data_IF_944818673000
#
_entry.id   IF_944818673000
#
_cell.length_a   1.000
_cell.length_b   1.000
_cell.length_c   1.000
_cell.angle_alpha   90.00
_cell.angle_beta   90.00
_cell.angle_gamma   90.00
#
_symmetry.space_group_name_H-M   'P 1'
#
loop_
_entity.id
_entity.type
_entity.pdbx_description
1 polymer ?
#
# COMPACT_ATOMS: atom_id res chain seq x y z
N UNK A 1 -5.67 -20.19 -7.01
CA UNK A 1 -4.97 -21.57 -7.32
C UNK A 1 -3.04 -21.36 -6.91
N UNK A 2 -3.04 -20.11 -6.84
CA UNK A 2 -1.63 -19.89 -6.28
C UNK A 2 -0.86 -20.62 -5.08
N UNK A 3 -1.39 -20.33 -4.24
CA UNK A 3 -1.48 -21.52 -2.65
C UNK A 3 -1.90 -22.52 -2.93
N UNK A 4 -2.40 -23.37 -3.90
CA UNK A 4 -2.45 -24.97 -4.27
C UNK A 4 -0.89 -25.17 -5.36
N UNK A 5 -0.40 -24.32 -5.91
CA UNK A 5 1.04 -24.39 -6.57
C UNK A 5 1.98 -24.39 -5.77
N UNK A 6 2.11 -24.00 -4.34
CA UNK A 6 2.89 -23.74 -3.57
C UNK A 6 3.71 -22.23 -3.80
N UNK A 7 2.99 -21.25 -4.39
CA UNK A 7 3.73 -19.93 -4.76
C UNK A 7 3.74 -19.24 -2.75
N UNK A 8 2.87 -19.47 -1.97
CA UNK A 8 2.81 -19.26 -0.98
C UNK A 8 1.95 -19.89 -0.04
N UNK A 9 2.03 -19.45 1.30
CA UNK A 9 1.41 -20.60 2.37
C UNK A 9 -0.05 -19.74 2.96
N UNK A 10 -0.06 -18.42 2.62
CA UNK A 10 -0.95 -17.45 3.25
C UNK A 10 -1.98 -16.62 2.20
N UNK A 11 -2.76 -16.78 2.27
CA UNK A 11 -3.84 -15.97 1.30
C UNK A 11 -4.50 -14.55 1.90
N UNK A 12 -4.26 -13.08 1.50
CA UNK A 12 -4.94 -12.34 2.37
C UNK A 12 -5.29 -11.28 0.72
N UNK A 13 -6.78 -10.20 1.44
CA UNK A 13 -7.10 -9.66 0.73
C UNK A 13 -9.10 -9.31 0.50
N UNK A 14 -9.19 -8.51 -0.38
CA UNK A 14 -10.55 -8.16 -0.34
C UNK A 14 -11.14 -8.29 -1.28
N UNK A 15 -12.73 -8.24 -1.16
CA UNK A 15 -13.77 -7.74 -2.38
C UNK A 15 -14.55 -6.96 -1.76
N UNK A 16 -14.58 -5.89 -1.84
CA UNK A 16 -15.32 -4.83 -1.61
C UNK A 16 -15.17 -4.42 -0.06
N UNK A 17 -13.83 -4.74 0.34
CA UNK A 17 -13.69 -4.61 1.80
C UNK A 17 -13.50 -5.51 2.89
N UNK A 18 -14.18 -6.60 2.07
CA UNK A 18 -14.28 -7.63 2.88
C UNK A 18 -13.32 -9.12 2.62
N UNK A 19 -13.27 -9.64 3.94
CA UNK A 19 -12.45 -10.80 3.25
C UNK A 19 -13.27 -12.28 2.63
N UNK A 20 -12.32 -12.77 1.80
CA UNK A 20 -13.43 -13.64 0.61
C UNK A 20 -13.40 -14.87 1.95
N UNK A 21 -13.96 -15.88 1.55
CA UNK A 21 -14.13 -16.88 1.56
C UNK A 21 -12.51 -17.96 1.30
N UNK A 22 -12.77 -18.56 2.48
CA UNK A 22 -11.25 -19.08 2.11
C UNK A 22 -9.74 -18.70 2.18
N UNK A 23 -9.68 -17.43 2.61
CA UNK A 23 -8.12 -16.63 3.23
C UNK A 23 -8.28 -16.69 4.46
N UNK A 24 -7.06 -16.36 4.90
CA UNK A 24 -6.48 -16.48 5.72
C UNK A 24 -7.07 -15.11 6.71
N UNK A 25 -6.37 -14.34 5.70
CA UNK A 25 -6.54 -12.72 6.26
C UNK A 25 -7.57 -11.48 5.48
N UNK A 26 -7.79 -10.39 5.99
CA UNK A 26 -8.65 -9.60 4.98
C UNK A 26 -7.22 -8.66 4.52
N UNK A 27 -7.79 -7.34 4.23
CA UNK A 27 -7.09 -6.65 3.72
C UNK A 27 -6.87 -5.30 4.85
N UNK A 28 -7.22 -5.66 6.55
CA UNK A 28 -6.74 -4.51 7.72
C UNK A 28 -5.52 -4.74 7.74
N UNK A 29 -4.33 -3.79 8.09
CA UNK A 29 -3.10 -3.65 8.86
C UNK A 29 -3.02 -4.01 10.25
N UNK A 30 -4.88 -3.18 10.88
CA UNK A 30 -5.11 -3.72 12.17
C UNK A 30 -4.64 -5.22 12.46
N UNK A 31 -5.74 -5.93 11.99
CA UNK A 31 -5.87 -7.20 12.05
C UNK A 31 -4.56 -8.10 12.23
N UNK A 32 -4.07 -7.85 10.91
CA UNK A 32 -2.29 -8.69 10.59
C UNK A 32 -1.72 -8.04 11.89
N UNK A 33 -1.41 -7.28 12.38
CA UNK A 33 -0.24 -6.61 13.69
C UNK A 33 -1.07 -7.70 15.14
N UNK A 34 -2.19 -8.00 14.76
CA UNK A 34 -2.75 -9.06 16.18
C UNK A 34 -2.71 -10.04 15.80
N UNK A 35 -1.95 -10.41 14.54
CA UNK A 35 -0.81 -12.05 14.82
C UNK A 35 0.35 -12.32 15.00
N UNK A 36 0.19 -13.68 15.89
CA UNK A 36 1.53 -13.41 16.70
C UNK A 36 2.68 -13.59 15.98
N UNK A 37 2.79 -14.13 14.36
CA UNK A 37 4.21 -14.25 14.05
C UNK A 37 3.72 -14.40 12.17
N UNK A 38 3.95 -13.45 11.31
CA UNK A 38 4.33 -13.62 9.75
C UNK A 38 5.36 -14.10 9.45
N UNK A 39 6.27 -14.18 10.16
CA UNK A 39 8.09 -14.12 9.58
C UNK A 39 8.45 -15.15 9.15
N UNK A 40 8.93 -14.62 8.13
CA UNK A 40 9.35 -16.40 7.21
C UNK A 40 8.26 -16.75 6.17
N UNK A 41 6.92 -16.35 6.55
CA UNK A 41 5.71 -16.76 5.37
C UNK A 41 5.63 -15.85 4.06
N UNK A 42 5.16 -16.61 3.11
CA UNK A 42 5.02 -15.45 1.95
C UNK A 42 3.42 -16.08 1.69
N UNK A 43 3.19 -14.09 1.72
CA UNK A 43 2.05 -13.97 1.90
C UNK A 43 0.94 -13.91 -0.02
N UNK A 44 -0.14 -14.02 -0.24
CA UNK A 44 -0.45 -14.01 -1.19
C UNK A 44 -1.72 -13.06 -1.38
N UNK A 45 -1.44 -11.73 -1.92
CA UNK A 45 -2.75 -10.90 -1.52
C UNK A 45 -3.31 -10.55 -3.26
N UNK A 46 -4.57 -10.69 -2.99
CA UNK A 46 -5.61 -10.14 -4.15
C UNK A 46 -6.59 -9.52 -3.57
N UNK A 47 -6.42 -7.98 -4.27
CA UNK A 47 -7.43 -6.71 -3.89
C UNK A 47 -7.79 -5.97 -5.21
N UNK A 48 -8.99 -5.15 -4.55
CA UNK A 48 -9.68 -4.74 -6.17
C UNK A 48 -8.53 -3.55 -6.74
N UNK A 49 -7.48 -2.81 -6.09
CA UNK A 49 -6.86 -2.03 -7.05
C UNK A 49 -5.95 -2.62 -7.80
N UNK A 50 -5.49 -3.79 -7.97
CA UNK A 50 -4.73 -4.64 -8.54
C UNK A 50 -4.19 -4.41 -10.33
N UNK A 51 -5.19 -3.87 -11.10
CA UNK A 51 -5.43 -3.81 -12.25
C UNK A 51 -4.27 -2.22 -12.48
N UNK A 52 -4.53 -1.32 -11.89
CA UNK A 52 -3.02 -0.38 -11.84
C UNK A 52 -2.20 -0.03 -11.45
N UNK A 53 -1.76 -1.48 -10.31
CA UNK A 53 -0.68 -1.93 -10.31
C UNK A 53 -0.05 -2.78 -11.75
N UNK A 54 -0.89 -3.85 -12.15
CA UNK A 54 -0.17 -4.21 -13.45
C UNK A 54 -0.05 -3.32 -14.38
N UNK A 55 -1.13 -2.40 -14.38
CA UNK A 55 -1.20 -1.07 -15.86
C UNK A 55 0.65 -0.71 -15.21
N UNK A 56 0.90 0.03 -13.95
CA UNK A 56 2.24 0.31 -13.67
C UNK A 56 3.54 -0.71 -13.69
N UNK A 57 3.10 -1.73 -13.38
CA UNK A 57 3.75 -2.77 -13.68
C UNK A 57 4.63 -2.95 -14.77
N UNK A 58 3.20 -3.12 -16.01
CA UNK A 58 3.51 -3.10 -17.53
C UNK A 58 5.25 -2.61 -18.48
N UNK A 59 5.55 -0.91 -17.87
CA UNK A 59 6.38 -0.18 -18.56
C UNK A 59 7.43 0.18 -17.81
N UNK A 60 7.01 0.03 -15.81
CA UNK A 60 8.32 0.78 -15.14
C UNK A 60 9.56 -0.29 -15.09
N UNK A 61 10.32 -0.04 -15.02
CA UNK A 61 11.88 -0.67 -14.61
C UNK A 61 11.94 -0.85 -13.37
N UNK A 62 11.56 -0.21 -12.69
CA UNK A 62 11.28 -0.27 -11.36
C UNK A 62 10.47 0.21 -10.71
N UNK A 63 9.81 -0.44 -9.56
CA UNK A 63 8.35 -0.42 -9.09
C UNK A 63 8.80 -0.26 -7.54
N UNK A 64 7.57 0.92 -6.59
CA UNK A 64 7.76 0.57 -5.33
C UNK A 64 6.81 0.64 -5.04
N UNK A 65 6.05 0.02 -3.64
CA UNK A 65 4.86 0.36 -3.13
C UNK A 65 4.53 1.22 -2.49
N UNK A 66 3.67 2.71 -2.80
CA UNK A 66 4.00 4.03 -2.17
C UNK A 66 2.55 3.60 -1.09
N UNK A 67 3.37 4.58 0.08
CA UNK A 67 2.72 4.83 1.24
C UNK A 67 3.13 5.85 2.11
N UNK A 68 2.03 6.60 3.01
CA UNK A 68 2.51 7.58 3.77
C UNK A 68 3.94 6.28 5.25
N UNK A 69 3.46 5.19 5.44
CA UNK A 69 4.36 4.80 6.54
C UNK A 69 5.75 4.63 6.49
N UNK A 70 5.96 4.21 5.06
CA UNK A 70 7.35 4.20 4.64
C UNK A 70 8.00 5.02 3.29
N UNK A 71 7.37 6.43 4.15
CA UNK A 71 7.95 7.65 2.56
C UNK A 71 8.87 7.91 2.63
N UNK A 72 9.92 7.97 3.65
CA UNK A 72 11.09 8.69 3.62
C UNK A 72 11.96 7.24 2.99
N UNK A 73 11.85 6.20 3.09
CA UNK A 73 12.44 5.16 2.82
C UNK A 73 12.23 4.53 1.54
N UNK A 74 10.85 4.87 0.30
CA UNK A 74 10.59 5.11 -0.85
C UNK A 74 11.38 6.49 -1.54
N UNK A 75 11.61 7.23 -0.67
CA UNK A 75 12.27 8.67 -1.35
C UNK A 75 13.89 8.23 -1.39
N UNK A 76 14.45 7.48 -0.27
CA UNK A 76 15.52 7.51 -0.34
C UNK A 76 16.20 6.16 -1.05
N UNK A 77 15.20 4.94 -1.84
CA UNK A 77 15.54 4.33 -2.35
C UNK A 77 15.11 4.46 -4.18
N UNK A 78 13.75 5.96 -4.26
CA UNK A 78 13.94 6.21 -5.40
C UNK A 78 15.37 7.17 -5.89
N UNK A 79 15.97 7.77 -4.56
CA UNK A 79 17.36 8.85 -4.75
C UNK A 79 17.92 8.17 -5.62
N UNK A 80 18.31 6.80 -4.44
CA UNK A 80 19.61 5.78 -4.63
C UNK A 80 19.97 4.95 -6.15
N UNK A 81 18.49 4.91 -6.32
CA UNK A 81 18.21 4.07 -8.21
C UNK A 81 18.43 5.58 -9.12
N UNK A 82 18.36 6.83 -8.74
CA UNK A 82 17.99 7.64 -9.70
C UNK A 82 17.87 7.71 -11.03
N UNK A 83 16.51 7.62 -10.83
CA UNK A 83 15.82 7.27 -12.55
C UNK A 83 15.97 8.86 -12.91
N UNK A 84 15.81 8.80 -14.55
CA UNK A 84 15.61 9.62 -15.33
C UNK A 84 13.97 10.37 -14.77
N UNK A 85 13.40 9.46 -14.64
CA UNK A 85 11.56 10.10 -14.81
C UNK A 85 11.14 9.36 -13.83
N UNK A 86 10.37 9.48 -12.52
CA UNK A 86 9.49 9.47 -11.64
C UNK A 86 8.52 9.61 -12.18
N UNK A 87 7.67 8.43 -11.99
CA UNK A 87 6.11 8.04 -11.82
C UNK A 87 5.19 8.09 -10.96
N UNK A 88 4.35 8.71 -10.39
CA UNK A 88 3.80 8.41 -9.23
C UNK A 88 2.52 8.04 -9.50
N UNK A 89 1.78 6.77 -9.22
CA UNK A 89 0.35 6.29 -9.45
C UNK A 89 -0.63 6.26 -8.27
N UNK A 90 -1.55 7.64 -7.88
CA UNK A 90 -2.45 7.56 -7.46
C UNK A 90 -3.76 6.03 -7.64
N UNK A 91 -3.65 4.98 -7.01
CA UNK A 91 -4.71 4.30 -7.50
C UNK A 91 -5.87 4.79 -7.46
N UNK A 92 -6.19 5.04 -6.41
CA UNK A 92 -8.02 5.69 -6.30
C UNK A 92 -8.88 4.25 -5.73
N UNK A 93 -10.11 4.58 -5.75
CA UNK A 93 -11.26 3.43 -5.90
C UNK A 93 -11.38 2.76 -6.81
N UNK A 94 -11.21 1.17 -6.34
CA UNK A 94 -11.82 0.35 -7.81
C UNK A 94 -10.99 1.05 -9.38
N UNK A 95 -9.85 1.93 -8.96
CA UNK A 95 -9.06 2.23 -10.31
C UNK A 95 -10.31 3.10 -11.24
N UNK A 96 -11.27 3.92 -10.72
CA UNK A 96 -12.83 4.80 -11.32
C UNK A 96 -12.42 5.97 -10.68
N UNK A 97 -12.38 5.80 -9.47
CA UNK A 97 -12.25 7.11 -8.85
C UNK A 97 -11.15 7.43 -8.16
N UNK A 98 -10.50 9.11 -7.88
CA UNK A 98 -9.37 9.55 -7.27
C UNK A 98 -10.15 9.55 -6.04
N UNK A 99 -9.25 8.99 -4.99
CA UNK A 99 -9.47 8.98 -3.62
C UNK A 99 -8.62 10.08 -2.79
N UNK A 100 -9.02 10.66 -1.89
CA UNK A 100 -8.24 12.14 -1.24
C UNK A 100 -6.54 11.43 -0.78
N UNK A 101 -6.82 10.25 -0.16
CA UNK A 101 -6.00 9.85 0.49
C UNK A 101 -4.60 9.53 -0.53
N UNK A 102 -4.90 8.46 -1.58
CA UNK A 102 -4.02 8.41 -2.06
C UNK A 102 -3.35 9.38 -3.09
N UNK A 103 -4.23 10.54 -3.66
CA UNK A 103 -3.64 11.88 -3.64
C UNK A 103 -2.97 12.70 -2.97
N UNK A 104 -3.10 13.09 -1.68
CA UNK A 104 -2.30 13.33 -0.69
C UNK A 104 -0.95 12.31 -0.41
N UNK A 105 -0.85 11.12 -0.32
CA UNK A 105 0.30 10.91 -0.47
C UNK A 105 1.09 10.60 -1.78
N UNK A 106 0.50 10.96 -3.08
CA UNK A 106 0.88 10.99 -4.02
C UNK A 106 1.60 12.39 -4.50
N UNK A 107 1.15 13.56 -3.70
CA UNK A 107 1.80 14.77 -3.36
C UNK A 107 2.52 14.82 -2.47
N UNK A 108 2.14 13.82 -0.99
CA UNK A 108 3.24 13.82 -0.25
C UNK A 108 4.97 13.37 -0.55
N UNK A 109 4.63 12.12 -1.66
CA UNK A 109 6.13 11.38 -1.88
C UNK A 109 6.59 12.67 -3.04
N UNK A 110 5.71 13.40 -3.93
CA UNK A 110 6.22 14.20 -4.75
C UNK A 110 7.32 15.07 -4.14
N UNK A 111 6.17 16.04 -3.26
CA UNK A 111 7.23 16.95 -2.64
C UNK A 111 8.96 16.41 -1.89
N UNK A 112 8.75 15.26 -1.46
CA UNK A 112 9.82 14.87 -0.77
C UNK A 112 10.75 14.49 -1.50
N UNK A 113 10.45 13.77 -2.95
CA UNK A 113 11.67 13.53 -3.85
C UNK A 113 11.97 14.88 -4.21
N UNK A 114 11.59 16.27 -4.12
CA UNK A 114 11.62 17.26 -4.67
C UNK A 114 12.38 18.14 -3.18
N UNK A 115 12.92 17.80 -2.12
CA UNK A 115 13.21 17.82 -1.62
C UNK A 115 12.21 19.19 -0.60
N UNK A 116 11.26 19.05 -0.48
CA UNK A 116 10.30 19.73 0.00
C UNK A 116 9.53 18.66 1.31
N UNK A 117 9.34 19.35 1.88
CA UNK A 117 8.99 18.39 3.71
C UNK A 117 7.98 19.38 3.99
N UNK A 118 6.64 18.89 3.85
CA UNK A 118 5.20 19.19 4.23
C UNK A 118 5.14 18.50 5.46
N UNK A 119 4.55 19.51 6.38
CA UNK A 119 4.22 19.33 7.96
C UNK A 119 3.20 18.08 7.90
N UNK A 120 3.96 17.14 8.09
CA UNK A 120 3.10 15.56 8.24
C UNK A 120 1.41 15.48 8.77
N UNK A 121 1.41 16.38 9.96
CA UNK A 121 0.25 16.97 11.08
C UNK A 121 -0.97 16.98 9.82
N UNK A 122 -0.47 18.28 9.18
CA UNK A 122 -1.15 18.75 8.13
C UNK A 122 -2.01 17.77 6.68
N UNK A 123 -0.73 16.74 6.75
CA UNK A 123 -1.10 16.32 5.86
C UNK A 123 -2.22 15.04 6.07
N UNK A 124 -1.86 14.95 7.49
CA UNK A 124 -3.34 14.24 8.36
C UNK A 124 -4.37 14.34 8.02
N UNK A 125 -4.31 15.60 8.58
CA UNK A 125 -5.93 16.43 8.70
C UNK A 125 -6.66 16.09 7.15
N UNK A 126 -5.94 16.11 6.45
CA UNK A 126 -6.24 16.68 4.83
C UNK A 126 -6.88 14.86 4.73
N UNK A 127 -5.89 14.28 4.97
CA UNK A 127 -6.56 12.63 4.72
C UNK A 127 -7.91 12.27 5.65
N UNK A 128 -7.79 12.63 7.21
CA UNK A 128 -8.92 12.64 7.82
C UNK A 128 -10.11 13.05 7.25
N UNK A 129 -9.79 14.38 6.89
CA UNK A 129 -11.33 14.95 6.28
C UNK A 129 -11.57 14.77 4.79
N UNK A 130 -10.85 13.79 4.13
CA UNK A 130 -11.34 13.12 3.06
C UNK A 130 -12.65 12.18 2.68
N UNK A 131 -12.95 12.20 1.82
CA UNK A 131 -14.53 11.11 1.64
C UNK A 131 -14.21 9.57 2.03
N UNK A 132 -13.33 8.96 1.65
CA UNK A 132 -12.54 7.68 1.83
C UNK A 132 -12.31 7.49 3.39
N UNK A 133 -11.91 8.54 4.47
CA UNK A 133 -11.68 8.38 5.48
C UNK A 133 -12.88 7.94 6.33
N UNK A 134 -13.94 8.51 5.51
CA UNK A 134 -15.45 8.40 6.42
C UNK A 134 -15.46 6.35 6.74
N UNK A 135 -15.79 5.91 6.04
CA UNK A 135 -15.77 4.38 6.18
C UNK A 135 -15.35 4.09 7.53
N UNK A 136 -14.32 4.47 7.76
CA UNK A 136 -13.85 4.16 9.08
C UNK A 136 -14.33 4.29 10.13
N UNK A 137 -15.52 5.34 10.46
CA UNK A 137 -16.23 6.04 11.49
C UNK A 137 -17.71 5.30 11.15
N UNK A 138 -17.99 4.21 10.06
CA UNK A 138 -18.80 3.67 9.92
C UNK A 138 -19.69 2.69 10.11
N UNK A 139 -20.10 2.61 11.66
CA UNK A 139 -20.52 1.48 12.34
C UNK A 139 -21.50 0.29 11.66
N UNK A 140 -21.68 0.77 10.42
CA UNK A 140 -22.34 0.10 9.34
C UNK A 140 -21.59 -0.71 8.52
N UNK A 141 -20.32 -0.69 8.97
CA UNK A 141 -19.04 -0.53 7.67
C UNK A 141 -18.19 -1.36 8.58
N UNK A 142 -18.53 -2.52 9.57
CA UNK A 142 -16.96 -3.00 10.54
C UNK A 142 -16.04 -3.88 9.86
N UNK A 143 -16.14 -3.93 8.32
CA UNK A 143 -14.63 -4.75 8.08
C UNK A 143 -13.79 -3.42 7.58
N UNK A 144 -14.29 -1.75 7.93
CA UNK A 144 -13.11 -1.08 7.79
C UNK A 144 -12.59 -0.43 9.68
N UNK A 145 -11.89 -0.78 10.24
CA UNK A 145 -11.23 -0.80 11.30
C UNK A 145 -10.55 0.39 11.71
N UNK A 146 -11.34 1.33 12.52
CA UNK A 146 -10.45 2.34 12.62
C UNK A 146 -9.19 2.86 12.50
N UNK A 147 -8.94 1.74 13.21
CA UNK A 147 -6.94 1.31 13.64
C UNK A 147 -6.51 1.10 12.19
N UNK A 148 -6.99 0.60 11.20
CA UNK A 148 -6.54 0.79 10.11
C UNK A 148 -5.98 2.21 9.32
N UNK A 149 -6.72 3.05 9.30
CA UNK A 149 -6.80 3.76 8.86
C UNK A 149 -5.73 4.68 9.59
N UNK A 150 -5.51 4.93 11.01
CA UNK A 150 -4.68 5.49 12.13
C UNK A 150 -3.30 5.04 11.73
N UNK A 151 -3.18 3.40 11.52
CA UNK A 151 -1.78 2.93 11.05
C UNK A 151 -1.56 3.42 9.76
N UNK A 152 -2.46 3.70 8.82
CA UNK A 152 -1.98 4.22 7.46
C UNK A 152 -1.26 5.80 7.68
N UNK A 153 -1.59 6.27 8.21
CA UNK A 153 -1.47 7.65 8.68
C UNK A 153 -0.18 7.40 9.79
N UNK A 154 0.71 6.39 10.35
CA UNK A 154 1.99 6.49 11.19
C UNK A 154 3.17 7.26 9.67
N UNK A 155 3.49 8.24 9.51
CA UNK A 155 4.35 8.52 8.27
C UNK A 155 5.40 8.02 8.81
N UNK A 156 6.41 7.64 8.04
CA UNK A 156 7.35 7.09 8.59
C UNK A 156 7.74 5.97 9.54
N UNK A 157 7.13 5.36 9.92
CA UNK A 157 6.73 4.43 10.77
C UNK A 157 7.95 3.18 10.41
N UNK A 158 8.38 3.45 9.21
CA UNK A 158 9.28 2.12 9.02
C UNK A 158 10.17 2.76 7.62
N UNK A 159 11.50 1.80 8.21
CA UNK A 159 12.96 2.38 7.25
C UNK A 159 13.02 1.63 6.32
N UNK A 160 12.09 0.90 5.80
CA UNK A 160 12.55 0.10 4.17
C UNK A 160 11.44 0.77 3.31
N UNK A 161 11.68 0.07 1.76
CA UNK A 161 11.17 0.49 1.10
C UNK A 161 10.07 -0.91 0.71
N UNK A 162 8.89 -1.42 -0.18
CA UNK A 162 8.70 -2.43 -0.65
C UNK A 162 9.18 -2.38 -2.19
N UNK A 163 9.95 -3.43 -3.24
CA UNK A 163 10.36 -2.87 -4.60
C UNK A 163 9.76 -4.45 -4.89
N UNK A 164 8.85 -3.86 -5.89
CA UNK A 164 7.88 -5.33 -6.55
C UNK A 164 8.77 -5.90 -8.06
N UNK A 165 9.05 -7.23 -7.90
CA UNK A 165 9.82 -7.74 -9.38
C UNK A 165 8.56 -8.61 -10.10
N UNK A 166 9.12 -8.71 -11.25
CA UNK A 166 8.44 -10.03 -11.86
C UNK A 166 8.85 -11.19 -11.91
N UNK A 167 7.83 -12.11 -11.29
CA UNK A 167 9.11 -12.97 -10.76
C UNK A 167 7.95 -14.29 -11.85
N UNK A 168 8.57 -15.24 -12.44
CA UNK A 168 7.67 -16.39 -13.13
C UNK A 168 6.11 -15.91 -13.40
N UNK A 169 6.24 -14.12 -14.08
CA UNK A 169 4.81 -14.00 -14.78
C UNK A 169 4.09 -13.37 -13.14
N UNK A 170 4.34 -13.70 -12.28
CA UNK A 170 3.72 -13.09 -11.11
C UNK A 170 4.63 -11.29 -10.61
N UNK A 171 4.06 -10.84 -10.06
CA UNK A 171 4.42 -9.00 -8.96
C UNK A 171 4.68 -10.23 -7.79
N UNK A 172 6.28 -10.13 -7.35
CA UNK A 172 6.68 -10.23 -6.07
C UNK A 172 7.26 -8.74 -5.48
N UNK A 173 6.43 -8.58 -4.32
CA UNK A 173 7.08 -7.42 -3.42
C UNK A 173 7.97 -7.98 -2.37
N UNK A 174 9.41 -6.94 -2.23
CA UNK A 174 9.65 -7.49 -0.66
C UNK A 174 10.98 -6.50 -0.69
N UNK A 175 11.20 -6.47 0.67
CA UNK A 175 11.44 -5.70 1.57
C UNK A 175 13.56 -4.97 0.71
N UNK A 176 13.48 -3.98 0.22
CA UNK A 176 14.54 -3.05 0.27
C UNK A 176 15.10 -2.04 1.44
N UNK A 177 16.45 -2.01 1.64
CA UNK A 177 17.04 -1.24 1.95
C UNK A 177 18.00 -0.35 1.06
N UNK A 178 16.95 0.82 0.85
CA UNK A 178 17.95 2.28 0.21
C UNK A 178 19.54 2.54 0.83
#
# INVERSE_FOLDING_TARGET
DLRRQGKGQLCMGEVGGIRPEGFDFGNSPYELSQVDSLAGQTLIQSTQAGTVGVSAAAQADTIYLGSFVMASAIVKAVHAANPPLVNIVAMGVKTVHRSDEDEQCALYLRNRLQGRYPDPDAVRQLVLAGQESLKYDDPAQPQYHPQDREMALRIDQYDFALRVTREEGLLVARRCVG
#
